data_IF_640767497865
#
_entry.id   IF_640767497865
#
_cell.length_a   1.000
_cell.length_b   1.000
_cell.length_c   1.000
_cell.angle_alpha   90.00
_cell.angle_beta   90.00
_cell.angle_gamma   90.00
#
_symmetry.space_group_name_H-M   'P 1'
#
loop_
_entity.id
_entity.type
_entity.pdbx_description
1 polymer ?
#
# COMPACT_ATOMS: atom_id res chain seq x y z
N UNK A 1 28.83 30.95 -5.80
CA UNK A 1 28.28 29.50 -5.78
C UNK A 1 27.35 29.60 -5.24
N UNK A 2 26.20 29.08 -5.67
CA UNK A 2 24.54 28.86 -4.86
C UNK A 2 25.05 27.76 -3.54
N UNK A 3 25.22 28.21 -2.47
CA UNK A 3 24.61 27.33 -1.73
C UNK A 3 23.28 26.29 -1.68
N UNK A 4 23.17 26.31 -2.61
CA UNK A 4 21.49 25.57 -2.51
C UNK A 4 21.24 24.67 -3.59
N UNK A 5 22.10 24.04 -4.01
CA UNK A 5 22.09 22.76 -4.68
C UNK A 5 21.74 21.72 -3.92
N UNK A 6 20.75 20.97 -4.11
CA UNK A 6 19.77 20.05 -3.79
C UNK A 6 21.20 19.43 -3.59
N UNK A 7 20.84 18.26 -2.70
CA UNK A 7 21.38 17.27 -1.82
C UNK A 7 21.48 16.82 -3.26
N UNK A 8 22.38 15.68 -3.77
CA UNK A 8 22.47 15.16 -5.07
C UNK A 8 21.45 13.86 -4.69
N UNK A 9 19.92 13.84 -5.94
CA UNK A 9 18.73 13.31 -5.15
C UNK A 9 19.10 12.07 -6.10
N UNK A 10 20.03 12.23 -6.89
CA UNK A 10 20.35 11.44 -8.10
C UNK A 10 21.15 9.84 -7.69
N UNK A 11 22.05 10.53 -6.34
CA UNK A 11 23.13 9.58 -5.61
C UNK A 11 21.85 9.40 -4.50
N UNK A 12 20.44 9.19 -3.97
CA UNK A 12 20.05 9.18 -3.17
C UNK A 12 19.22 7.61 -3.31
N UNK A 13 19.93 6.60 -2.77
CA UNK A 13 19.37 5.15 -3.16
C UNK A 13 17.70 5.47 -2.64
N UNK A 14 17.43 6.53 -1.53
CA UNK A 14 15.78 6.41 -1.36
C UNK A 14 14.58 6.50 -2.04
N UNK A 15 15.57 8.14 -3.07
CA UNK A 15 14.70 8.46 -4.02
C UNK A 15 14.27 7.38 -5.15
N UNK A 16 15.03 6.39 -5.75
CA UNK A 16 15.15 5.68 -6.56
C UNK A 16 14.13 3.87 -6.17
N UNK A 17 14.61 3.67 -4.74
CA UNK A 17 13.67 2.82 -4.28
C UNK A 17 11.88 3.38 -3.82
N UNK A 18 11.74 4.69 -4.19
CA UNK A 18 10.59 5.14 -4.12
C UNK A 18 9.80 4.70 -5.87
N UNK A 19 10.61 5.58 -6.12
CA UNK A 19 10.39 5.66 -7.77
C UNK A 19 9.96 3.84 -8.37
N UNK A 20 10.46 3.22 -7.99
CA UNK A 20 10.67 1.89 -8.36
C UNK A 20 8.97 1.33 -7.96
N UNK A 21 8.24 2.13 -7.01
CA UNK A 21 7.07 1.61 -6.20
C UNK A 21 6.10 2.04 -7.87
N UNK A 22 6.08 3.49 -7.89
CA UNK A 22 5.22 3.75 -9.59
C UNK A 22 5.26 3.10 -10.61
N UNK A 23 6.54 2.54 -11.15
CA UNK A 23 6.68 1.76 -12.02
C UNK A 23 6.38 0.43 -11.65
N UNK A 24 6.18 -0.53 -10.79
CA UNK A 24 5.84 -1.35 -10.64
C UNK A 24 3.93 -1.21 -10.67
N UNK A 25 3.25 -0.17 -10.16
CA UNK A 25 2.11 0.21 -10.27
C UNK A 25 1.42 0.30 -11.72
N UNK A 26 2.69 1.07 -12.80
CA UNK A 26 2.33 0.88 -13.74
C UNK A 26 2.18 -0.04 -14.59
N UNK A 27 3.38 -1.04 -14.27
CA UNK A 27 2.65 -3.05 -14.88
C UNK A 27 1.88 -3.25 -14.26
N UNK A 28 0.64 -3.07 -12.72
CA UNK A 28 -0.24 -3.58 -12.77
C UNK A 28 -0.99 -3.27 -13.31
N UNK A 29 -0.84 -1.76 -13.98
CA UNK A 29 -2.37 -1.08 -14.32
C UNK A 29 -2.02 -1.51 -16.17
N UNK A 30 -0.85 -2.17 -16.48
CA UNK A 30 -0.83 -3.07 -17.89
C UNK A 30 -1.42 -3.99 -18.23
N UNK A 31 -0.94 -4.66 -16.97
CA UNK A 31 -1.68 -6.20 -16.76
C UNK A 31 -3.45 -6.02 -16.45
N UNK A 32 -3.57 -5.26 -15.81
CA UNK A 32 -5.35 -4.61 -15.77
C UNK A 32 -6.03 -4.79 -17.29
N UNK A 33 -5.13 -3.54 -18.00
CA UNK A 33 -5.85 -3.69 -18.84
C UNK A 33 -5.64 -4.69 -20.04
N UNK A 34 -4.57 -5.39 -19.70
CA UNK A 34 -4.72 -6.88 -20.72
C UNK A 34 -5.68 -8.03 -20.14
N UNK A 35 -5.69 -8.25 -18.33
CA UNK A 35 -6.73 -9.20 -18.29
C UNK A 35 -8.45 -8.87 -18.36
N UNK A 36 -8.18 -7.35 -18.75
CA UNK A 36 -9.59 -6.90 -18.73
C UNK A 36 -10.08 -6.93 -20.12
N UNK A 37 -8.76 -6.67 -21.35
CA UNK A 37 -9.04 -6.38 -22.55
C UNK A 37 -9.93 -5.11 -22.54
N UNK A 38 -9.63 -3.92 -22.03
CA UNK A 38 -9.98 -2.77 -21.80
C UNK A 38 -9.11 -1.78 -22.59
N UNK A 39 -8.62 -1.87 -23.13
CA UNK A 39 -7.45 -1.71 -24.21
C UNK A 39 -8.01 -2.28 -25.89
N UNK A 40 -9.03 -1.43 -26.80
CA UNK A 40 -9.87 -2.33 -27.58
C UNK A 40 -8.80 -2.85 -29.04
N UNK A 41 -7.54 -1.58 -28.84
CA UNK A 41 -6.29 -1.89 -29.57
C UNK A 41 -5.50 -3.04 -29.19
N UNK A 42 -5.00 -3.47 -28.65
CA UNK A 42 -4.46 -4.44 -27.54
C UNK A 42 -5.08 -5.66 -27.78
N UNK A 43 -6.01 -5.93 -27.37
CA UNK A 43 -7.04 -7.09 -26.71
C UNK A 43 -7.08 -7.61 -25.70
N UNK A 44 -6.95 -8.90 -25.48
CA UNK A 44 -6.71 -9.44 -23.92
C UNK A 44 -5.40 -10.37 -23.90
N UNK A 45 -4.01 -9.57 -23.67
CA UNK A 45 -2.89 -9.69 -23.62
C UNK A 45 -2.62 -10.23 -22.18
N UNK A 46 -3.05 -10.38 -21.18
CA UNK A 46 -2.73 -10.73 -20.16
C UNK A 46 -3.92 -11.57 -19.18
N UNK A 47 -3.39 -11.98 -18.29
CA UNK A 47 -4.26 -13.04 -17.39
C UNK A 47 -4.37 -12.26 -15.81
N UNK A 48 -5.29 -12.42 -14.94
CA UNK A 48 -5.26 -12.42 -13.91
C UNK A 48 -4.15 -12.73 -12.82
N UNK A 49 -3.13 -13.33 -13.48
CA UNK A 49 -2.40 -14.15 -12.41
C UNK A 49 -1.10 -13.50 -12.94
N UNK A 50 -0.84 -12.78 -14.21
CA UNK A 50 0.01 -11.68 -14.81
C UNK A 50 -0.74 -10.20 -13.47
N UNK A 51 -1.45 -9.95 -13.27
CA UNK A 51 -1.94 -8.99 -11.71
C UNK A 51 -1.66 -9.07 -10.65
N UNK A 52 -1.76 -10.68 -10.54
CA UNK A 52 -1.76 -10.96 -9.43
C UNK A 52 0.33 -10.83 -9.18
N UNK A 53 0.74 -11.16 -9.81
CA UNK A 53 2.30 -10.99 -10.07
C UNK A 53 2.69 -9.59 -9.78
N UNK A 54 2.15 -8.87 -10.20
CA UNK A 54 2.53 -7.45 -10.61
C UNK A 54 1.94 -6.65 -8.91
N UNK A 55 0.81 -6.99 -8.74
CA UNK A 55 0.72 -6.87 -7.15
C UNK A 55 2.01 -7.13 -6.04
N UNK A 56 2.33 -8.63 -6.33
CA UNK A 56 3.23 -8.75 -5.56
C UNK A 56 4.39 -7.57 -5.64
N UNK A 57 5.52 -7.39 -6.41
CA UNK A 57 6.20 -7.01 -7.24
C UNK A 57 5.70 -5.51 -6.56
N UNK A 58 5.00 -4.46 -6.70
CA UNK A 58 4.64 -3.48 -5.87
C UNK A 58 4.46 -3.42 -4.02
N UNK A 59 4.58 -4.38 -3.56
CA UNK A 59 4.22 -5.18 -2.18
C UNK A 59 5.81 -5.10 -1.63
N UNK A 60 6.27 -6.35 -2.26
CA UNK A 60 7.89 -6.37 -2.20
C UNK A 60 8.49 -4.88 -2.70
N UNK A 61 8.22 -3.92 -3.73
CA UNK A 61 9.12 -2.52 -3.89
C UNK A 61 8.65 -1.86 -2.57
N UNK A 62 7.18 -1.96 -2.00
CA UNK A 62 7.27 -0.83 -0.83
C UNK A 62 8.18 -1.13 0.35
N UNK A 63 8.37 -2.50 0.28
CA UNK A 63 9.22 -3.02 1.59
C UNK A 63 10.61 -2.40 1.67
N UNK A 64 10.97 -3.06 0.31
CA UNK A 64 12.20 -2.46 -0.45
C UNK A 64 12.60 -1.07 0.34
N UNK A 65 11.20 -0.21 -0.08
CA UNK A 65 11.33 1.15 -0.08
C UNK A 65 11.58 1.70 1.51
N UNK A 66 10.37 0.86 2.12
CA UNK A 66 10.57 1.20 3.62
C UNK A 66 11.94 0.79 4.37
N UNK A 67 12.52 -0.41 4.15
CA UNK A 67 13.97 -0.63 4.42
C UNK A 67 14.71 0.16 4.71
N UNK A 68 14.91 0.85 2.99
CA UNK A 68 15.70 1.90 2.58
C UNK A 68 15.23 2.90 3.43
N UNK A 69 14.52 3.65 3.42
CA UNK A 69 14.12 4.79 4.11
C UNK A 69 14.12 4.60 5.60
N UNK A 70 14.45 3.85 6.57
CA UNK A 70 14.24 3.73 7.79
C UNK A 70 14.92 2.45 8.30
N UNK A 71 16.27 2.66 9.13
CA UNK A 71 16.93 1.65 9.95
C UNK A 71 15.92 0.43 10.97
N UNK A 72 14.73 0.80 10.67
CA UNK A 72 13.71 -0.31 11.85
C UNK A 72 12.30 -0.04 11.40
N UNK A 73 12.76 -0.38 9.80
CA UNK A 73 11.20 -0.76 9.29
C UNK A 73 10.43 -1.69 9.92
N UNK A 74 10.56 -2.76 10.30
CA UNK A 74 10.08 -3.98 10.90
C UNK A 74 8.86 -3.37 12.20
N UNK A 75 9.74 -2.07 12.93
CA UNK A 75 8.62 -1.57 13.79
C UNK A 75 7.75 -0.65 13.36
N UNK A 76 8.02 -0.08 12.58
CA UNK A 76 7.81 1.25 11.69
C UNK A 76 6.08 0.75 11.19
N UNK A 77 6.25 -0.53 10.18
CA UNK A 77 5.38 -1.24 9.87
C UNK A 77 4.56 -1.96 10.71
N UNK A 78 4.75 -2.62 11.62
CA UNK A 78 3.83 -3.25 12.92
C UNK A 78 3.43 -1.91 13.77
N UNK A 79 4.08 -1.46 14.21
CA UNK A 79 2.96 0.42 14.59
C UNK A 79 1.74 0.46 13.84
N UNK A 80 2.45 1.06 12.77
CA UNK A 80 0.64 1.09 11.30
C UNK A 80 0.20 -0.11 11.31
N UNK A 81 0.07 -1.17 11.35
CA UNK A 81 -0.37 -2.07 11.26
C UNK A 81 -1.64 -2.16 12.76
N UNK A 82 -0.57 -2.07 13.89
CA UNK A 82 -1.84 -2.20 15.18
C UNK A 82 -2.72 -1.10 15.03
N UNK A 83 -2.40 0.41 14.65
CA UNK A 83 -3.07 1.55 14.56
C UNK A 83 -4.44 1.41 13.46
N UNK A 84 -4.22 0.73 12.54
CA UNK A 84 -5.21 0.16 11.61
C UNK A 84 -6.35 -1.00 11.83
N UNK A 85 -5.67 -1.79 12.68
CA UNK A 85 -6.58 -2.82 13.67
C UNK A 85 -7.42 -2.29 14.57
N UNK A 86 -6.94 -1.44 15.31
CA UNK A 86 -7.50 -0.72 16.30
C UNK A 86 -8.33 0.02 15.52
N UNK A 87 -8.35 0.75 14.48
CA UNK A 87 -8.96 1.36 13.85
C UNK A 87 -11.06 0.68 13.37
N UNK A 88 -10.42 -0.85 13.08
CA UNK A 88 -11.76 -1.22 12.10
C UNK A 88 -12.34 -2.55 13.55
N UNK A 89 -11.52 -2.14 14.56
CA UNK A 89 -11.89 -3.09 15.87
C UNK A 89 -14.00 -2.49 15.76
N UNK A 90 -14.83 -2.82 15.73
CA UNK A 90 -16.11 -2.64 16.26
C UNK A 90 -16.08 -1.92 17.14
N UNK A 91 -16.82 -0.76 17.85
CA UNK A 91 -17.11 -0.01 18.98
C UNK A 91 -17.52 -1.49 19.75
N UNK A 92 -16.97 -2.42 20.38
CA UNK A 92 -17.54 -2.92 21.47
C UNK A 92 -18.08 -2.28 22.74
N UNK A 93 -19.74 -2.21 22.53
CA UNK A 93 -20.56 -2.12 23.69
C UNK A 93 -21.07 -0.39 23.59
N UNK A 94 -21.77 -0.53 22.40
CA UNK A 94 -22.98 0.39 22.98
C UNK A 94 -24.52 -0.46 23.13
N UNK A 95 -24.24 -1.85 23.70
CA UNK A 95 -25.14 -2.46 23.60
C UNK A 95 -25.68 -2.94 24.74
N UNK A 96 -25.23 -2.20 25.58
CA UNK A 96 -25.38 -2.61 27.52
C UNK A 96 -26.37 -1.62 28.19
N UNK A 97 -27.09 -0.85 27.40
CA UNK A 97 -27.79 0.57 27.78
C UNK A 97 -29.22 -0.02 27.13
N UNK A 98 -29.82 -1.24 27.83
CA UNK A 98 -31.19 -0.90 27.47
C UNK A 98 -32.11 -2.36 27.65
N UNK A 99 -31.32 -3.39 28.17
CA UNK A 99 -31.52 -4.70 28.66
C UNK A 99 -32.19 -4.62 30.32
N UNK A 100 -31.81 -3.34 30.83
CA UNK A 100 -32.03 -2.92 32.34
C UNK A 100 -33.48 -2.51 32.56
N UNK A 101 -34.14 -1.98 31.71
CA UNK A 101 -35.74 -0.79 31.79
C UNK A 101 -36.96 -1.92 32.00
N UNK A 102 -36.78 -3.20 31.52
CA UNK A 102 -37.96 -3.81 31.51
C UNK A 102 -38.50 -4.96 33.45
N UNK A 103 -37.84 -4.23 33.87
CA UNK A 103 -38.32 -4.83 35.24
C UNK A 103 -38.46 -4.39 36.44
N UNK A 104 -39.59 -3.00 35.73
CA UNK A 104 -39.86 -2.23 37.36
C UNK A 104 -40.86 -1.81 37.02
N UNK A 105 -42.24 -1.70 37.19
CA UNK A 105 -43.18 -1.17 37.40
C UNK A 105 -44.81 -1.77 36.54
#
# INVERSE_FOLDING_TARGET
MDENTAPDLAGDMRLWRVLKISEELGEVAEAMHGATGANPRKGASHTWDDVHTELCDVVVSSMMALSTCSPDAPRLLEARLRHLIDRVKPRAEESAVGIADDRRA
#
